data_IF_211678536195
#
_entry.id   IF_211678536195
#
_cell.length_a   1.000
_cell.length_b   1.000
_cell.length_c   1.000
_cell.angle_alpha   90.00
_cell.angle_beta   90.00
_cell.angle_gamma   90.00
#
_symmetry.space_group_name_H-M   'P 1'
#
loop_
_entity.id
_entity.type
_entity.pdbx_description
1 polymer ?
#
# COMPACT_ATOMS: atom_id res chain seq x y z
N UNK A 1 2.61 -18.69 -14.07
CA UNK A 1 1.61 -17.83 -13.56
C UNK A 1 0.41 -18.48 -12.11
N UNK A 2 0.67 -18.13 -11.35
CA UNK A 2 -0.43 -18.37 -10.25
C UNK A 2 -1.71 -18.40 -10.25
N UNK A 3 -2.16 -20.17 -9.93
CA UNK A 3 -4.01 -19.92 -10.32
C UNK A 3 -4.79 -19.28 -9.56
N UNK A 4 -4.34 -18.71 -8.57
CA UNK A 4 -5.29 -18.25 -7.24
C UNK A 4 -4.90 -16.28 -8.26
N UNK A 5 -4.09 -15.99 -9.13
CA UNK A 5 -4.42 -14.91 -9.12
C UNK A 5 -5.14 -14.26 -10.49
N UNK A 6 -5.42 -15.42 -11.15
CA UNK A 6 -6.88 -15.34 -12.34
C UNK A 6 -8.09 -15.16 -12.16
N UNK A 7 -8.69 -14.96 -11.21
CA UNK A 7 -9.99 -15.27 -10.33
C UNK A 7 -9.79 -14.58 -8.80
N UNK A 8 -10.59 -13.52 -8.66
CA UNK A 8 -10.96 -13.10 -7.49
C UNK A 8 -12.64 -13.09 -7.04
N UNK A 9 -12.27 -13.23 -5.71
CA UNK A 9 -13.81 -13.44 -4.73
C UNK A 9 -14.26 -11.86 -4.85
N UNK A 10 -15.52 -11.28 -4.76
CA UNK A 10 -15.74 -10.61 -4.45
C UNK A 10 -15.71 -8.95 -5.30
N UNK A 11 -15.35 -9.18 -6.78
CA UNK A 11 -15.14 -8.39 -7.49
C UNK A 11 -13.99 -9.11 -8.86
N UNK A 12 -13.54 -7.28 -9.42
CA UNK A 12 -12.06 -7.68 -10.37
C UNK A 12 -11.29 -6.33 -10.10
N UNK A 13 -11.71 -5.43 -8.93
CA UNK A 13 -10.58 -4.56 -8.78
C UNK A 13 -9.40 -4.74 -8.70
N UNK A 14 -8.71 -6.56 -8.84
CA UNK A 14 -6.86 -6.60 -8.98
C UNK A 14 -6.88 -7.31 -10.10
N UNK A 15 -7.66 -7.79 -11.31
CA UNK A 15 -7.53 -8.54 -12.14
C UNK A 15 -6.94 -7.74 -13.52
N UNK A 16 -7.08 -6.19 -13.72
CA UNK A 16 -6.86 -5.40 -14.04
C UNK A 16 -5.40 -4.77 -13.79
N UNK A 17 -4.91 -5.00 -12.37
CA UNK A 17 -3.68 -4.47 -12.29
C UNK A 17 -2.25 -5.43 -12.75
N UNK A 18 -1.20 -4.62 -13.60
CA UNK A 18 -0.22 -5.67 -13.67
C UNK A 18 0.80 -6.21 -12.45
N UNK A 19 0.87 -5.83 -11.68
CA UNK A 19 1.02 -6.33 -10.85
C UNK A 19 0.10 -6.53 -9.21
N UNK A 20 -0.66 -7.57 -8.82
CA UNK A 20 -1.68 -7.70 -7.75
C UNK A 20 -0.39 -7.12 -6.60
N UNK A 21 -1.34 -6.22 -5.51
CA UNK A 21 -0.96 -6.32 -3.95
C UNK A 21 -0.16 -7.65 -3.38
N UNK A 22 -1.02 -8.54 -3.63
CA UNK A 22 -0.73 -9.55 -3.12
C UNK A 22 0.74 -10.61 -3.30
N UNK A 23 1.23 -10.13 -4.57
CA UNK A 23 1.99 -10.70 -5.28
C UNK A 23 3.04 -9.53 -4.63
N UNK A 24 3.22 -8.36 -4.73
CA UNK A 24 4.31 -7.52 -4.29
C UNK A 24 4.29 -7.79 -2.61
N UNK A 25 3.24 -7.68 -1.61
CA UNK A 25 3.48 -8.16 -0.37
C UNK A 25 4.16 -9.34 -0.42
N UNK A 26 4.14 -10.89 -0.83
CA UNK A 26 4.77 -11.75 -0.74
C UNK A 26 6.20 -11.54 -1.15
N UNK A 27 6.35 -11.23 -2.42
CA UNK A 27 8.12 -10.95 -2.80
C UNK A 27 9.10 -10.08 -1.81
N UNK A 28 8.02 -9.45 -0.87
CA UNK A 28 9.23 -8.51 -0.23
C UNK A 28 9.00 -8.72 1.42
N UNK A 29 8.04 -9.86 1.76
CA UNK A 29 7.86 -10.50 3.19
C UNK A 29 6.99 -9.06 3.45
N UNK A 30 6.18 -8.15 3.30
CA UNK A 30 5.52 -7.42 4.07
C UNK A 30 4.57 -7.80 5.29
N UNK A 31 4.93 -7.35 6.10
CA UNK A 31 3.73 -7.66 7.46
C UNK A 31 2.34 -7.23 6.95
N UNK A 32 1.60 -7.89 8.38
CA UNK A 32 0.25 -7.73 8.21
C UNK A 32 -0.62 -6.04 8.06
N UNK A 33 -0.06 -6.24 8.41
CA UNK A 33 -0.44 -4.20 8.54
C UNK A 33 -0.18 -3.40 7.55
N UNK A 34 1.05 -3.46 7.10
CA UNK A 34 1.85 -2.79 5.55
C UNK A 34 0.86 -3.32 4.67
N UNK A 35 0.97 -4.76 4.36
CA UNK A 35 0.34 -5.45 3.43
C UNK A 35 -1.02 -4.95 3.19
N UNK A 36 -1.90 -4.95 4.52
CA UNK A 36 -3.42 -3.87 4.49
C UNK A 36 -3.47 -2.75 3.42
N UNK A 37 -2.29 -1.59 4.20
CA UNK A 37 -2.12 -0.02 3.88
C UNK A 37 -2.28 -0.75 2.24
N UNK A 38 -1.13 -1.59 1.66
CA UNK A 38 -0.95 -1.49 0.14
C UNK A 38 -2.30 -1.59 -0.37
N UNK A 39 -2.52 -2.75 0.01
CA UNK A 39 -3.92 -3.41 -0.22
C UNK A 39 -5.69 -2.33 -0.77
N UNK A 40 -5.38 -1.44 0.56
CA UNK A 40 -6.43 -0.70 0.73
C UNK A 40 -6.21 0.72 -0.57
N UNK A 41 -4.78 0.65 -0.62
CA UNK A 41 -4.48 2.35 -0.83
C UNK A 41 -4.54 1.96 -2.67
N UNK A 42 -4.07 0.62 -3.22
CA UNK A 42 -4.34 0.33 -4.57
C UNK A 42 -5.87 0.26 -4.85
N UNK A 43 -6.83 -0.21 -4.03
CA UNK A 43 -8.40 -1.04 -4.08
C UNK A 43 -9.55 -0.08 -4.52
N UNK A 44 -9.06 1.63 -3.39
CA UNK A 44 -10.11 2.28 -3.14
C UNK A 44 -10.76 3.06 -4.26
N UNK A 45 -10.18 3.44 -5.56
CA UNK A 45 -10.79 3.85 -6.41
C UNK A 45 -11.87 2.59 -7.24
N UNK A 46 -11.77 1.26 -7.15
CA UNK A 46 -12.04 0.43 -7.89
C UNK A 46 -13.34 -0.76 -6.56
N UNK A 47 -12.97 0.00 -5.21
CA UNK A 47 -13.71 -0.92 -4.30
C UNK A 47 -14.03 -0.25 -2.88
N UNK A 48 -14.89 -0.02 -2.33
CA UNK A 48 -15.33 0.67 -0.99
C UNK A 48 -15.09 2.28 -0.61
N UNK A 49 -14.25 3.03 -1.69
CA UNK A 49 -13.78 4.07 -2.36
C UNK A 49 -13.12 4.89 -0.71
N UNK A 50 -13.78 6.23 -0.23
CA UNK A 50 -12.74 6.44 0.88
C UNK A 50 -12.84 5.72 2.44
N UNK A 51 -13.77 4.65 2.61
CA UNK A 51 -13.73 3.64 3.55
C UNK A 51 -12.36 2.39 3.22
N UNK A 52 -11.90 2.27 2.03
CA UNK A 52 -10.72 1.86 2.29
C UNK A 52 -9.30 2.64 2.68
N UNK A 53 -9.73 3.52 2.36
CA UNK A 53 -8.04 4.55 2.73
C UNK A 53 -8.77 5.14 4.19
N UNK A 54 -9.49 4.79 4.79
CA UNK A 54 -10.01 4.59 6.42
C UNK A 54 -9.17 3.77 7.20
N UNK A 55 -9.18 2.52 6.40
CA UNK A 55 -8.84 1.16 6.71
C UNK A 55 -7.18 1.51 6.38
N UNK A 56 -6.65 1.55 5.72
CA UNK A 56 -5.64 2.06 5.58
C UNK A 56 -4.90 2.76 6.40
N UNK A 57 -5.42 4.11 6.61
CA UNK A 57 -5.07 5.11 7.97
C UNK A 57 -4.86 4.14 9.60
N UNK A 58 -5.93 3.47 9.12
CA UNK A 58 -6.46 2.75 11.09
C UNK A 58 -4.66 1.75 10.85
N UNK A 59 -4.40 1.13 9.68
CA UNK A 59 -3.45 -0.28 9.49
C UNK A 59 -2.07 0.98 9.50
N UNK A 60 -1.92 1.92 9.27
CA UNK A 60 -0.87 2.57 9.43
C UNK A 60 -0.89 2.77 11.23
N UNK A 61 -1.77 3.59 11.85
CA UNK A 61 -1.64 3.68 13.71
C UNK A 61 -1.27 1.77 13.65
N UNK A 62 -2.03 0.98 13.62
CA UNK A 62 -1.56 -0.51 14.15
C UNK A 62 0.17 -0.54 14.05
N UNK A 63 0.76 0.03 12.95
CA UNK A 63 1.60 -0.16 12.50
C UNK A 63 2.44 0.63 13.49
N UNK A 64 2.37 1.59 13.40
CA UNK A 64 2.97 2.71 14.51
C UNK A 64 2.96 2.25 16.20
N UNK A 65 1.81 1.61 16.04
CA UNK A 65 1.74 1.39 17.57
C UNK A 65 2.45 0.00 18.10
N UNK A 66 2.49 -1.32 17.26
CA UNK A 66 3.14 -2.64 17.62
C UNK A 66 4.01 -2.74 17.00
N UNK A 67 4.79 -1.62 16.24
CA UNK A 67 6.24 -1.78 15.22
C UNK A 67 6.70 -3.45 14.77
N UNK A 68 5.86 -3.93 13.98
CA UNK A 68 5.56 -5.40 14.00
C UNK A 68 6.81 -5.34 12.59
N UNK A 69 7.09 -4.48 11.47
CA UNK A 69 7.96 -4.88 10.70
C UNK A 69 9.26 -4.73 10.57
N UNK A 70 9.83 -6.05 10.27
CA UNK A 70 10.97 -6.13 10.28
C UNK A 70 11.51 -5.46 9.03
N UNK A 71 12.66 -4.70 9.15
CA UNK A 71 13.29 -4.06 7.46
C UNK A 71 13.82 -5.28 6.46
N UNK A 72 13.29 -4.81 5.09
CA UNK A 72 13.38 -6.02 4.45
C UNK A 72 14.80 -5.90 3.94
N UNK A 73 15.33 -6.51 3.11
CA UNK A 73 16.95 -6.34 2.22
C UNK A 73 16.44 -4.77 2.09
N UNK A 74 16.70 -4.05 1.56
CA UNK A 74 16.84 -3.22 0.68
C UNK A 74 17.04 -2.70 -0.80
N UNK A 75 17.85 -3.75 -0.69
CA UNK A 75 17.96 -3.92 -2.72
C UNK A 75 16.93 -4.61 -3.03
N UNK A 76 16.60 -5.88 -2.35
CA UNK A 76 15.11 -6.32 -2.73
C UNK A 76 14.16 -5.87 -3.00
N UNK A 77 13.86 -4.89 -1.94
CA UNK A 77 12.33 -3.98 -1.86
C UNK A 77 12.55 -3.38 -2.47
N UNK A 78 13.75 -2.47 -3.20
CA UNK A 78 14.03 -1.51 -4.14
C UNK A 78 13.18 -1.50 -5.82
N UNK A 79 13.66 -2.95 -5.78
CA UNK A 79 13.85 -3.24 -7.19
C UNK A 79 11.99 -4.03 -7.31
N UNK A 80 11.95 -4.48 -6.54
CA UNK A 80 10.07 -4.73 -6.39
C UNK A 80 8.66 -3.85 -6.08
N UNK A 81 9.49 -2.90 -5.68
CA UNK A 81 8.64 -1.54 -5.68
C UNK A 81 8.61 -1.16 -7.09
N UNK A 82 9.79 -1.04 -7.55
CA UNK A 82 10.18 -0.07 -8.97
C UNK A 82 9.16 -1.19 -9.99
N UNK A 83 9.16 -2.31 -9.91
CA UNK A 83 8.17 -3.48 -10.97
C UNK A 83 6.83 -2.97 -10.69
N UNK A 84 6.62 -2.97 -9.30
CA UNK A 84 5.67 -2.63 -8.56
C UNK A 84 4.87 -1.06 -9.17
N UNK A 85 5.49 -0.18 -9.30
CA UNK A 85 5.30 1.13 -9.87
C UNK A 85 5.03 0.80 -10.92
N UNK A 86 5.95 0.07 -12.24
CA UNK A 86 6.22 0.39 -13.73
C UNK A 86 5.01 -1.11 -14.26
N UNK A 87 4.40 -1.72 -13.59
CA UNK A 87 3.41 -2.76 -14.01
C UNK A 87 2.31 -1.87 -13.46
N UNK A 88 1.85 -0.77 -12.54
CA UNK A 88 0.82 -0.20 -12.71
C UNK A 88 0.90 1.08 -12.84
N UNK A 89 0.49 1.48 -14.25
CA UNK A 89 0.63 2.65 -15.09
C UNK A 89 -0.61 3.90 -14.45
N UNK A 90 -1.67 2.75 -13.89
CA UNK A 90 -2.93 3.62 -13.97
C UNK A 90 -3.16 4.06 -12.43
N UNK A 91 -2.32 4.26 -11.57
CA UNK A 91 -2.35 4.60 -10.06
C UNK A 91 -2.23 5.93 -10.78
N UNK A 92 -3.04 6.72 -9.69
CA UNK A 92 -2.86 8.08 -9.35
C UNK A 92 -1.53 8.49 -8.51
N UNK A 93 -1.82 9.93 -8.29
CA UNK A 93 -0.19 10.48 -8.15
C UNK A 93 -0.68 10.20 -6.29
N UNK A 94 -2.00 10.56 -5.81
CA UNK A 94 -1.79 10.16 -4.50
C UNK A 94 -1.59 8.76 -4.19
N UNK A 95 -2.08 7.36 -4.78
CA UNK A 95 -1.66 6.58 -4.93
C UNK A 95 -0.07 6.09 -4.93
N UNK A 96 0.42 6.70 -5.68
CA UNK A 96 1.89 6.50 -5.88
C UNK A 96 2.84 7.65 -4.78
N UNK A 97 2.16 8.58 -4.33
CA UNK A 97 2.83 9.15 -3.04
C UNK A 97 2.66 8.68 -2.12
N UNK A 98 1.84 7.81 -1.32
CA UNK A 98 1.36 7.14 -0.16
C UNK A 98 1.73 5.88 -0.45
N UNK A 99 2.10 5.41 -1.07
CA UNK A 99 3.22 3.90 -1.57
C UNK A 99 4.23 4.43 -1.31
N UNK A 100 4.72 5.46 -1.83
CA UNK A 100 6.19 5.89 -2.06
C UNK A 100 6.67 5.83 -0.57
N UNK A 101 5.80 6.63 0.80
CA UNK A 101 6.37 6.60 1.93
C UNK A 101 6.28 5.09 2.30
N UNK A 102 5.62 4.23 2.16
CA UNK A 102 5.00 3.12 2.94
C UNK A 102 6.51 2.48 2.39
N UNK A 103 6.87 2.34 1.50
CA UNK A 103 8.21 1.70 0.42
C UNK A 103 9.78 1.76 1.27
N UNK A 104 9.57 3.30 1.67
CA UNK A 104 10.66 4.10 2.42
C UNK A 104 10.77 3.53 3.99
N UNK A 105 9.44 3.30 4.39
CA UNK A 105 9.31 2.59 5.45
C UNK A 105 9.81 1.26 5.88
N UNK A 106 9.45 0.32 4.74
CA UNK A 106 9.48 -0.60 4.56
C UNK A 106 11.24 -1.21 4.26
N UNK A 107 11.45 -0.26 3.76
CA UNK A 107 13.02 -0.53 3.53
C UNK A 107 13.86 -0.10 5.24
N UNK A 108 13.48 0.96 5.67
CA UNK A 108 14.19 1.42 6.44
C UNK A 108 13.90 0.64 8.14
N UNK A 109 12.63 0.38 8.21
CA UNK A 109 11.96 -0.09 9.64
C UNK A 109 11.24 0.86 10.33
N UNK A 110 11.29 0.44 11.66
CA UNK A 110 11.14 0.78 13.21
C UNK A 110 12.21 2.13 12.88
N UNK A 111 13.17 2.74 12.58
CA UNK A 111 14.28 3.74 12.14
C UNK A 111 13.84 4.95 11.44
N UNK A 112 12.83 4.98 10.59
CA UNK A 112 12.21 5.67 10.08
C UNK A 112 10.81 6.43 10.38
N UNK A 113 10.34 6.98 11.29
CA UNK A 113 8.86 7.08 11.52
C UNK A 113 8.15 8.18 10.30
N UNK A 114 8.98 8.84 9.88
CA UNK A 114 8.91 9.69 8.97
C UNK A 114 7.90 8.86 8.06
N UNK A 115 8.36 7.88 7.45
CA UNK A 115 7.58 7.38 6.51
C UNK A 115 6.08 7.32 6.50
N UNK A 116 5.99 6.37 7.91
CA UNK A 116 4.45 6.29 8.46
C UNK A 116 3.79 7.80 8.51
N UNK A 117 4.56 8.45 9.48
CA UNK A 117 3.72 9.60 9.57
C UNK A 117 3.34 10.42 8.18
N UNK A 118 4.17 10.83 7.05
CA UNK A 118 3.87 11.24 5.45
C UNK A 118 2.90 10.68 4.92
N UNK A 119 2.61 9.40 5.09
CA UNK A 119 1.99 8.30 4.48
C UNK A 119 0.18 8.53 5.07
N UNK A 120 0.48 8.87 6.74
CA UNK A 120 -0.69 9.55 7.28
C UNK A 120 -1.25 10.64 6.83
N UNK A 121 -0.10 11.34 6.74
CA UNK A 121 -0.27 12.94 6.30
C UNK A 121 -1.03 13.04 4.98
N UNK A 122 -0.42 12.33 4.43
CA UNK A 122 -1.31 12.11 2.77
C UNK A 122 -2.79 12.06 2.78
N UNK A 123 -3.05 10.73 3.37
CA UNK A 123 -3.96 9.86 3.63
C UNK A 123 -5.22 11.22 3.79
N UNK A 124 -4.81 11.86 5.45
CA UNK A 124 -5.44 12.36 5.56
C UNK A 124 -5.66 14.01 4.83
N UNK A 125 -4.68 14.63 4.60
CA UNK A 125 -5.41 15.49 3.68
C UNK A 125 -6.48 15.31 2.44
N UNK A 126 -5.83 14.02 1.73
CA UNK A 126 -6.66 13.46 0.48
C UNK A 126 -8.00 13.37 1.40
N UNK A 127 -8.44 12.42 2.37
CA UNK A 127 -10.05 12.61 3.23
C UNK A 127 -10.16 14.02 3.19
N UNK A 128 -9.75 14.45 3.90
CA UNK A 128 -10.43 16.27 4.55
C UNK A 128 -10.72 16.86 2.81
N UNK A 129 -9.64 17.08 1.68
CA UNK A 129 -10.25 17.50 0.41
C UNK A 129 -11.48 16.50 0.21
N UNK A 130 -11.93 15.54 0.22
CA UNK A 130 -12.96 14.98 -0.10
C UNK A 130 -14.25 15.43 0.59
N UNK A 131 -14.35 15.95 1.76
CA UNK A 131 -15.48 15.96 2.62
C UNK A 131 -16.25 17.61 2.69
N UNK A 132 -15.39 18.57 1.74
CA UNK A 132 -15.52 19.77 1.21
C UNK A 132 -16.74 19.76 0.35
N UNK A 133 -17.43 18.93 0.08
CA UNK A 133 -18.57 19.19 -0.62
C UNK A 133 -19.84 18.81 0.01
#
# INVERSE_FOLDING_TARGET
MNKALKYQVGGNHYQSMGMQPIELINLIDLNYNLGNVVKYIVRYPNKNGLEDLKKARHYIEFEKQYRTHKKSDPKKVSHIWEDFFNSNTSLNDFQLETLAYIKIYAVTGSESEKGLDNALECISKFLSNQSSF
#
